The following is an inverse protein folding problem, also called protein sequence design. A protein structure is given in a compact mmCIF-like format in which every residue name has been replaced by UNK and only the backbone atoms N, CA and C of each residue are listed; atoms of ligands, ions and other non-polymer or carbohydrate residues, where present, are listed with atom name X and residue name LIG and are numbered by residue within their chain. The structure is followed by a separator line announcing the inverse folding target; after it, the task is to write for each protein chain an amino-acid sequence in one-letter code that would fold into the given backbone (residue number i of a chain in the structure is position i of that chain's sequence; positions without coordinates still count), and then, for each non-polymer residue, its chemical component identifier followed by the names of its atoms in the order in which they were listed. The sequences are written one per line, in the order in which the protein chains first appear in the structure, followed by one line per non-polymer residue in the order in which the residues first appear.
data_IF_589661561674
#
_entry.id   IF_589661561674
#
_cell.length_a   1.000
_cell.length_b   1.000
_cell.length_c   1.000
_cell.angle_alpha   90.00
_cell.angle_beta   90.00
_cell.angle_gamma   90.00
#
_symmetry.space_group_name_H-M   'P 1'
#
loop_
_entity.id
_entity.type
_entity.pdbx_description
1 polymer ?
#
# COMPACT_ATOMS: atom_id res chain seq x y z
N UNK A 1 -13.59 4.29 24.58
CA UNK A 1 -13.09 5.17 23.79
C UNK A 1 -11.88 5.35 23.46
N UNK A 2 -10.70 5.01 21.97
CA UNK A 2 -9.40 5.37 22.55
C UNK A 2 -9.40 6.25 21.43
N UNK A 3 -8.85 7.26 21.26
CA UNK A 3 -8.48 8.10 21.25
C UNK A 3 -7.41 8.09 20.03
N UNK A 4 -7.24 8.10 18.48
CA UNK A 4 -6.45 7.39 17.95
C UNK A 4 -6.01 9.19 17.77
N UNK A 5 -4.58 9.73 18.21
CA UNK A 5 -3.98 10.34 18.08
C UNK A 5 -3.29 10.88 16.54
N UNK A 6 -3.46 11.68 15.71
CA UNK A 6 -2.49 11.56 14.09
C UNK A 6 -1.44 12.57 14.77
N UNK A 7 0.21 12.17 14.52
CA UNK A 7 0.87 12.99 15.14
C UNK A 7 2.44 12.45 14.03
N UNK A 8 3.53 13.08 13.67
CA UNK A 8 4.56 12.89 13.40
C UNK A 8 5.24 11.83 14.26
N UNK A 9 5.58 11.07 14.09
CA UNK A 9 6.56 9.66 14.81
C UNK A 9 7.86 9.72 13.49
N UNK A 10 9.16 9.86 14.67
CA UNK A 10 10.05 9.64 14.21
C UNK A 10 10.64 8.61 13.15
N UNK A 11 10.95 9.13 11.74
CA UNK A 11 11.40 7.87 10.74
C UNK A 11 12.11 7.06 11.62
N UNK A 12 12.03 5.53 11.41
CA UNK A 12 12.80 4.72 11.55
C UNK A 12 14.35 4.60 11.56
N UNK A 13 15.40 4.49 11.40
CA UNK A 13 16.90 4.66 11.28
C UNK A 13 17.14 4.30 9.73
N UNK A 14 16.46 2.86 9.35
CA UNK A 14 16.40 1.97 8.02
C UNK A 14 15.01 2.18 7.62
N UNK A 15 14.05 3.57 7.65
CA UNK A 15 13.01 3.16 7.09
C UNK A 15 13.47 4.05 5.17
N UNK A 16 13.17 3.48 4.33
CA UNK A 16 13.31 3.49 2.86
C UNK A 16 12.58 4.94 2.35
N UNK A 17 13.02 5.79 1.75
CA UNK A 17 12.07 6.93 1.22
C UNK A 17 10.99 6.07 0.13
N UNK A 18 11.94 5.27 -1.08
CA UNK A 18 10.92 4.69 -1.58
C UNK A 18 11.46 3.60 -1.74
N UNK A 19 10.26 2.84 -1.73
CA UNK A 19 10.04 0.97 -2.19
C UNK A 19 9.02 0.55 -2.71
N UNK A 20 9.64 0.74 -4.24
CA UNK A 20 9.07 0.37 -5.20
C UNK A 20 9.50 -0.87 -5.84
N UNK A 21 8.88 -1.95 -6.40
CA UNK A 21 9.24 -3.08 -7.18
C UNK A 21 9.70 -2.79 -8.72
N UNK A 22 10.71 -3.18 -8.94
CA UNK A 22 11.03 -3.05 -10.57
C UNK A 22 10.30 -4.13 -11.30
N UNK A 23 9.64 -4.16 -12.29
CA UNK A 23 8.86 -5.19 -12.69
C UNK A 23 8.71 -5.56 -13.77
N UNK A 24 10.26 -5.25 -14.42
CA UNK A 24 10.64 -5.57 -16.12
C UNK A 24 10.54 -7.33 -16.43
N UNK A 25 11.35 -7.70 -15.39
CA UNK A 25 11.60 -9.06 -15.68
C UNK A 25 10.42 -9.96 -15.47
N UNK A 26 8.99 -9.71 -14.31
CA UNK A 26 7.64 -9.85 -14.95
C UNK A 26 7.08 -10.11 -15.42
N UNK A 27 7.14 -8.54 -16.55
CA UNK A 27 6.39 -8.18 -17.47
C UNK A 27 6.74 -9.12 -18.74
N UNK A 28 8.28 -9.62 -18.71
CA UNK A 28 8.57 -10.34 -19.60
C UNK A 28 8.18 -11.99 -19.64
N UNK A 29 7.90 -12.55 -18.80
CA UNK A 29 6.91 -13.58 -18.30
C UNK A 29 4.94 -13.22 -19.00
N UNK A 30 4.95 -12.28 -19.30
CA UNK A 30 3.52 -12.07 -19.29
C UNK A 30 3.05 -11.68 -18.26
N UNK A 31 3.32 -11.54 -17.27
CA UNK A 31 2.68 -10.83 -15.87
C UNK A 31 2.17 -9.88 -16.20
N UNK A 32 0.99 -9.60 -15.75
CA UNK A 32 0.46 -8.02 -15.78
C UNK A 32 -0.19 -7.60 -14.32
N UNK A 33 -0.26 -6.43 -14.00
CA UNK A 33 -0.89 -5.67 -12.57
C UNK A 33 -2.79 -5.90 -13.21
N UNK A 34 -3.41 -6.83 -12.82
CA UNK A 34 -5.04 -6.88 -13.07
C UNK A 34 -5.53 -6.06 -12.10
N UNK A 35 -5.21 -5.50 -11.11
CA UNK A 35 -5.83 -4.77 -9.93
C UNK A 35 -5.22 -3.78 -9.38
N UNK A 36 -6.42 -2.44 -9.35
CA UNK A 36 -5.58 -0.78 -8.74
C UNK A 36 -5.54 -1.04 -7.45
N UNK A 37 -4.93 -0.40 -7.18
CA UNK A 37 -4.50 -0.12 -5.25
C UNK A 37 -6.18 0.89 -4.98
N UNK A 38 -6.47 1.64 -5.61
CA UNK A 38 -7.61 2.67 -5.68
C UNK A 38 -8.49 1.79 -5.06
N UNK A 39 -8.96 0.53 -5.99
CA UNK A 39 -10.21 -0.40 -5.94
C UNK A 39 -10.29 -1.16 -4.65
N UNK A 40 -8.55 -1.95 -4.81
CA UNK A 40 -8.43 -2.58 -3.61
C UNK A 40 -8.67 -1.54 -2.29
N UNK A 41 -8.29 -0.55 -2.22
CA UNK A 41 -8.58 0.41 -0.96
C UNK A 41 -9.89 0.32 -0.85
N UNK A 42 -11.18 0.93 -1.66
CA UNK A 42 -12.33 1.28 -1.79
C UNK A 42 -12.97 -0.54 -1.30
N UNK A 43 -12.41 -1.07 -1.64
CA UNK A 43 -13.49 -2.69 -1.24
C UNK A 43 -13.00 -2.86 0.07
N UNK A 44 -11.73 -2.39 0.81
CA UNK A 44 -11.36 -2.94 2.19
C UNK A 44 -12.07 -1.73 3.09
N UNK A 45 -12.63 -0.74 2.68
CA UNK A 45 -12.88 0.76 3.29
C UNK A 45 -14.63 -0.08 3.63
N UNK A 46 -15.46 -0.32 2.18
CA UNK A 46 -16.52 -0.88 2.10
C UNK A 46 -16.90 -1.94 3.05
N UNK A 47 -15.99 -3.40 3.13
CA UNK A 47 -15.89 -4.20 4.19
C UNK A 47 -15.72 -3.91 5.66
N UNK A 48 -14.66 -3.35 5.95
CA UNK A 48 -14.55 -2.47 7.42
C UNK A 48 -15.83 -1.65 7.95
N UNK A 49 -16.51 -1.29 6.99
CA UNK A 49 -17.70 -0.37 7.45
C UNK A 49 -18.92 -0.87 7.50
N UNK A 50 -18.88 -2.42 7.39
CA UNK A 50 -19.94 -3.33 7.51
C UNK A 50 -20.39 -3.79 8.95
#
# INVERSE_FOLDING_TARGET
NSIIEFGVVKERANELMYSCADIAELEKIGWKREFSLVDALTEIIEEEGK
#
